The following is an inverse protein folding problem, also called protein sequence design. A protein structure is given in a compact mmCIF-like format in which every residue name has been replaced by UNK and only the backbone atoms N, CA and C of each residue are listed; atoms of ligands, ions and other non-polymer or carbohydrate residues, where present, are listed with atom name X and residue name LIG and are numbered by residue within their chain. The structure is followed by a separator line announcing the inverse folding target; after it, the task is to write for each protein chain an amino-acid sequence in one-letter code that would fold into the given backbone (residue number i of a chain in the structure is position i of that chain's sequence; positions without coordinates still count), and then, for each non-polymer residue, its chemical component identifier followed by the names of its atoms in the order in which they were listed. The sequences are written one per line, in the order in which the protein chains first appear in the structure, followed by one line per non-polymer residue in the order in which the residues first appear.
data_IF_021320969339
#
_entry.id   IF_021320969339
#
_cell.length_a   1.000
_cell.length_b   1.000
_cell.length_c   1.000
_cell.angle_alpha   90.00
_cell.angle_beta   90.00
_cell.angle_gamma   90.00
#
_symmetry.space_group_name_H-M   'P 1'
#
loop_
_entity.id
_entity.type
_entity.pdbx_description
1 polymer ?
#
# COMPACT_ATOMS: atom_id res chain seq x y z
N UNK A 1 -4.82 7.50 -0.09
CA UNK A 1 -5.39 7.31 -1.46
C UNK A 1 -5.94 8.89 -2.08
N UNK A 2 -6.16 8.67 -2.99
CA UNK A 2 -6.83 9.87 -3.28
C UNK A 2 -8.31 9.65 -4.27
N UNK A 3 -9.30 10.53 -3.96
CA UNK A 3 -10.01 10.76 -4.83
C UNK A 3 -10.41 11.79 -6.08
N UNK A 4 -11.28 11.34 -7.63
CA UNK A 4 -10.82 12.81 -8.27
C UNK A 4 -12.49 13.42 -8.08
N UNK A 5 -12.17 14.30 -8.49
CA UNK A 5 -13.18 15.68 -8.32
C UNK A 5 -12.86 16.51 -8.87
N UNK A 6 -12.68 17.81 -8.60
CA UNK A 6 -11.77 19.08 -9.41
C UNK A 6 -10.67 18.87 -9.02
N UNK A 7 -9.70 17.60 -9.28
CA UNK A 7 -8.45 17.32 -9.10
C UNK A 7 -8.17 16.07 -8.07
N UNK A 8 -7.33 15.65 -7.57
CA UNK A 8 -7.13 14.00 -7.03
C UNK A 8 -6.95 15.05 -5.17
N UNK A 9 -7.78 14.91 -4.28
CA UNK A 9 -8.06 15.12 -2.81
C UNK A 9 -7.83 13.75 -2.29
N UNK A 10 -7.12 14.02 -0.93
CA UNK A 10 -7.13 12.75 0.07
C UNK A 10 -8.58 12.01 0.43
N UNK A 11 -8.49 11.00 0.17
CA UNK A 11 -10.01 10.22 -0.02
C UNK A 11 -9.39 8.89 0.95
N UNK A 12 -10.46 8.58 2.43
CA UNK A 12 -10.00 7.85 3.51
C UNK A 12 -8.81 7.66 4.57
N UNK A 13 -7.88 7.36 3.48
CA UNK A 13 -6.89 7.47 4.87
C UNK A 13 -5.51 8.14 4.22
N UNK A 14 -5.03 8.97 5.23
CA UNK A 14 -3.46 9.46 5.40
C UNK A 14 -3.10 8.88 6.23
N UNK A 15 -2.11 7.78 6.20
CA UNK A 15 -1.53 6.90 7.28
C UNK A 15 -0.48 6.59 6.55
N UNK A 16 1.05 7.00 7.80
CA UNK A 16 1.91 6.99 7.41
C UNK A 16 2.42 5.56 8.66
N UNK A 17 2.70 4.76 8.80
CA UNK A 17 2.96 3.07 9.04
C UNK A 17 5.01 2.69 9.08
N UNK A 18 5.94 2.74 10.67
CA UNK A 18 6.76 2.68 10.40
C UNK A 18 6.50 0.55 10.00
N UNK A 19 7.50 0.02 8.94
CA UNK A 19 7.40 -1.18 8.50
C UNK A 19 7.87 -2.28 9.49
N UNK A 20 8.95 -1.83 10.19
CA UNK A 20 9.50 -2.42 11.52
C UNK A 20 8.55 -2.51 12.20
N UNK A 21 7.70 -1.87 13.05
CA UNK A 21 6.72 -1.54 13.93
C UNK A 21 5.08 -2.59 13.29
N UNK A 22 5.15 -2.29 12.37
CA UNK A 22 4.36 -3.08 11.66
C UNK A 22 4.57 -4.69 11.29
N UNK A 23 5.23 -5.36 11.29
CA UNK A 23 6.36 -6.71 11.53
C UNK A 23 6.02 -7.30 12.87
N UNK A 24 6.64 -6.28 13.71
CA UNK A 24 6.64 -6.86 15.07
C UNK A 24 4.92 -7.12 15.80
N UNK A 25 3.92 -6.29 15.14
CA UNK A 25 2.32 -6.64 15.38
C UNK A 25 1.95 -6.61 14.37
N UNK A 26 1.74 -6.96 13.19
CA UNK A 26 0.94 -7.07 12.30
C UNK A 26 -0.76 -6.94 12.39
N UNK A 27 -1.66 -7.33 13.64
CA UNK A 27 -2.35 -7.56 13.97
C UNK A 27 -2.94 -6.18 14.58
N UNK A 28 -2.03 -5.28 14.97
CA UNK A 28 -2.70 -3.75 15.31
C UNK A 28 -2.99 -2.63 14.09
N UNK A 29 -2.31 -3.34 12.69
CA UNK A 29 -2.74 -2.34 11.82
C UNK A 29 -3.40 -2.85 10.64
N UNK A 30 -4.69 -3.06 10.75
CA UNK A 30 -5.39 -4.10 9.94
C UNK A 30 -5.53 -3.03 8.39
N UNK A 31 -6.06 -2.18 8.09
CA UNK A 31 -5.64 -1.11 6.90
C UNK A 31 -4.05 -1.59 5.94
N UNK A 32 -2.87 -1.34 6.75
CA UNK A 32 -1.58 -1.50 6.58
C UNK A 32 -1.61 -3.01 5.88
N UNK A 33 -2.11 -4.15 7.28
CA UNK A 33 -2.38 -5.50 6.79
C UNK A 33 -2.52 -6.19 5.43
N UNK A 34 -4.01 -5.11 5.12
CA UNK A 34 -4.49 -5.72 3.82
C UNK A 34 -3.55 -4.85 2.52
N UNK A 35 -2.93 -3.85 2.61
CA UNK A 35 -1.89 -3.30 1.73
C UNK A 35 -0.85 -4.46 1.63
N UNK A 36 -0.37 -4.70 2.58
CA UNK A 36 1.22 -5.24 2.83
C UNK A 36 1.05 -6.91 2.31
N UNK A 37 -0.37 -7.32 2.30
CA UNK A 37 -0.46 -8.78 2.08
C UNK A 37 -0.50 -8.90 1.05
N UNK A 38 -1.09 -7.84 -0.32
CA UNK A 38 -1.13 -7.98 -1.48
C UNK A 38 0.44 -7.97 -2.05
N UNK A 39 1.69 -7.32 -1.38
CA UNK A 39 3.13 -7.22 -1.66
C UNK A 39 3.85 -8.69 -1.37
N UNK A 40 3.20 -8.86 0.07
CA UNK A 40 4.12 -9.96 0.84
C UNK A 40 3.85 -11.37 0.05
N UNK A 41 3.06 -11.62 -0.56
CA UNK A 41 3.13 -12.78 -1.64
C UNK A 41 3.85 -12.75 -2.75
N UNK A 42 4.53 -11.83 -3.04
CA UNK A 42 4.68 -11.41 -4.79
C UNK A 42 6.12 -10.42 -4.12
N UNK A 43 7.05 -10.30 -2.64
CA UNK A 43 7.85 -9.86 -2.16
C UNK A 43 8.90 -10.87 -1.39
N UNK A 44 9.99 -10.51 -1.41
CA UNK A 44 11.17 -10.59 -0.10
C UNK A 44 10.52 -10.24 1.44
N UNK A 45 9.86 -8.97 1.15
CA UNK A 45 9.25 -8.41 2.65
C UNK A 45 9.26 -9.28 3.84
N UNK A 46 8.96 -10.59 3.71
CA UNK A 46 8.12 -11.09 4.76
C UNK A 46 9.36 -11.95 5.34
N UNK A 47 10.04 -11.33 6.04
CA UNK A 47 10.93 -11.10 6.88
C UNK A 47 10.85 -10.07 8.52
N UNK A 48 11.77 -10.19 9.38
CA UNK A 48 11.89 -9.31 10.64
C UNK A 48 13.11 -8.41 10.28
N UNK A 49 12.39 -6.92 10.75
CA UNK A 49 13.73 -6.29 10.41
C UNK A 49 14.78 -6.35 11.21
N UNK A 50 16.08 -6.06 10.74
CA UNK A 50 16.42 -4.95 9.63
C UNK A 50 16.60 -5.49 8.26
N UNK A 51 16.04 -4.78 7.06
CA UNK A 51 15.97 -5.47 5.95
C UNK A 51 17.54 -4.99 5.71
N UNK A 52 18.19 -6.29 5.36
CA UNK A 52 19.96 -5.95 5.06
C UNK A 52 20.11 -6.27 3.36
N UNK A 53 19.06 -6.92 2.73
CA UNK A 53 18.98 -7.12 1.20
C UNK A 53 18.08 -6.14 0.59
N UNK A 54 18.28 -6.15 -0.92
CA UNK A 54 16.86 -5.02 -1.45
C UNK A 54 15.97 -5.90 -1.44
N UNK A 55 14.91 -4.88 -1.39
CA UNK A 55 13.52 -5.95 -1.27
C UNK A 55 13.18 -5.28 -2.88
N UNK A 56 12.50 -6.59 -2.97
CA UNK A 56 12.37 -7.04 -4.27
C UNK A 56 10.73 -7.16 -4.60
N UNK A 57 9.83 -6.69 -5.54
CA UNK A 57 8.59 -6.78 -5.79
C UNK A 57 8.61 -7.30 -7.42
N UNK A 58 8.24 -8.49 -7.31
CA UNK A 58 8.13 -9.18 -9.42
C UNK A 58 7.02 -9.45 -9.29
N UNK A 59 7.05 -9.67 -10.66
CA UNK A 59 5.33 -10.29 -10.88
C UNK A 59 3.69 -9.92 -9.94
N UNK A 60 3.81 -8.92 -9.27
CA UNK A 60 2.72 -8.39 -8.97
C UNK A 60 1.71 -8.36 -9.82
N UNK A 61 0.31 -9.09 -9.16
CA UNK A 61 -0.99 -9.21 -9.79
C UNK A 61 -1.48 -8.60 -8.79
N UNK A 62 -2.44 -7.49 -9.41
CA UNK A 62 -3.47 -6.98 -8.33
C UNK A 62 -4.98 -7.61 -8.70
N UNK A 63 -5.28 -8.62 -7.40
CA UNK A 63 -6.50 -9.60 -7.50
C UNK A 63 -8.20 -8.11 -7.33
N UNK A 64 -9.02 -7.94 -8.09
CA UNK A 64 -10.07 -7.40 -7.39
C UNK A 64 -10.37 -7.62 -6.18
N UNK A 65 -10.40 -9.39 -5.74
CA UNK A 65 -10.63 -9.69 -4.33
C UNK A 65 -10.42 -8.97 -3.23
N UNK A 66 -9.11 -8.72 -3.76
CA UNK A 66 -8.37 -7.59 -2.58
C UNK A 66 -8.79 -6.45 -1.75
N UNK A 67 -9.54 -5.81 -3.05
CA UNK A 67 -10.33 -4.33 -2.98
C UNK A 67 -11.52 -4.33 -2.97
N UNK A 68 -12.04 -5.78 -2.70
CA UNK A 68 -13.60 -5.62 -2.30
C UNK A 68 -13.68 -5.41 -0.92
N UNK A 69 -12.89 -5.75 0.12
CA UNK A 69 -13.06 -5.29 1.63
C UNK A 69 -12.98 -3.75 1.70
N UNK A 70 -12.54 -3.16 0.66
CA UNK A 70 -12.56 -1.75 0.66
C UNK A 70 -14.28 -0.93 0.22
N UNK A 71 -14.73 -0.62 1.24
CA UNK A 71 -15.90 0.04 0.65
C UNK A 71 -15.69 1.75 -0.18
N UNK A 72 -15.12 1.23 -1.35
CA UNK A 72 -14.71 2.84 -1.94
C UNK A 72 -15.82 3.12 -2.89
N UNK A 73 -16.44 4.00 -3.22
CA UNK A 73 -17.92 3.91 -4.59
C UNK A 73 -17.08 4.05 -5.56
N UNK A 74 -17.92 3.99 -6.22
CA UNK A 74 -17.74 4.19 -7.81
C UNK A 74 -16.68 5.75 -8.35
N UNK A 75 -15.85 5.73 -8.65
CA UNK A 75 -15.12 6.87 -9.58
C UNK A 75 -13.84 6.39 -9.98
N UNK A 76 -12.72 7.51 -9.99
CA UNK A 76 -11.54 7.85 -10.25
C UNK A 76 -10.41 7.96 -9.18
N UNK A 77 -9.32 6.96 -9.01
CA UNK A 77 -8.80 6.99 -7.59
C UNK A 77 -7.44 6.87 -8.35
N UNK A 78 -6.46 7.62 -7.12
CA UNK A 78 -5.05 7.89 -6.94
C UNK A 78 -4.82 7.03 -5.42
N UNK A 79 -3.76 6.04 -6.02
CA UNK A 79 -3.10 4.91 -4.75
C UNK A 79 -2.00 5.82 -5.21
N UNK A 80 -1.45 6.40 -4.12
CA UNK A 80 -0.39 6.71 -3.93
C UNK A 80 0.37 6.65 -2.90
N UNK A 81 1.78 5.42 -2.74
CA UNK A 81 3.05 5.15 -1.81
C UNK A 81 4.07 5.77 -1.95
N UNK A 82 4.63 6.52 -0.82
CA UNK A 82 6.29 6.60 -0.32
C UNK A 82 6.27 6.02 0.66
N UNK A 83 8.11 5.57 -0.02
CA UNK A 83 8.46 4.55 0.71
C UNK A 83 9.96 5.22 1.16
N UNK A 84 10.46 5.15 2.32
CA UNK A 84 11.59 6.27 2.91
C UNK A 84 12.00 5.06 4.01
N UNK A 85 13.52 4.61 3.70
CA UNK A 85 14.77 4.23 4.95
C UNK A 85 15.21 5.47 5.08
N UNK A 86 16.16 5.67 5.99
CA UNK A 86 17.33 5.95 6.44
C UNK A 86 17.09 7.86 6.51
N UNK A 87 15.33 8.39 6.27
CA UNK A 87 15.22 9.91 5.91
C UNK A 87 15.26 10.01 4.66
N UNK A 88 16.10 8.65 3.23
CA UNK A 88 15.76 9.02 2.35
C UNK A 88 15.01 8.53 1.52
N UNK A 89 14.24 9.37 0.38
CA UNK A 89 12.87 8.78 -0.05
C UNK A 89 13.20 7.27 -1.11
N UNK A 90 13.16 6.11 -1.34
CA UNK A 90 13.18 5.32 -1.85
C UNK A 90 12.50 4.82 -2.97
N UNK A 91 11.08 5.17 -2.79
CA UNK A 91 10.59 5.03 -4.11
C UNK A 91 9.35 5.77 -3.75
N UNK A 92 8.42 6.20 -5.22
CA UNK A 92 7.04 6.81 -5.16
C UNK A 92 6.63 5.82 -5.91
N UNK A 93 5.32 5.33 -5.65
CA UNK A 93 4.33 4.38 -6.22
C UNK A 93 2.64 5.02 -6.59
N UNK A 94 3.17 5.49 -7.98
CA UNK A 94 1.41 5.99 -8.45
C UNK A 94 0.44 5.28 -9.00
N UNK A 95 -0.18 4.61 -8.93
CA UNK A 95 -1.04 3.87 -9.32
C UNK A 95 -2.81 4.63 -9.81
N UNK A 96 -3.05 4.41 -10.56
CA UNK A 96 -4.49 5.30 -11.06
C UNK A 96 -5.62 3.88 -11.90
N UNK A 97 -6.63 4.11 -10.85
CA UNK A 97 -7.57 3.28 -10.95
C UNK A 97 -9.05 3.46 -11.24
N UNK A 98 -9.91 3.55 -11.71
CA UNK A 98 -11.24 3.56 -12.05
C UNK A 98 -11.84 2.22 -11.31
N UNK A 99 -12.98 2.99 -10.36
CA UNK A 99 -14.22 1.82 -9.92
C UNK A 99 -15.02 2.02 -10.36
N UNK A 100 -15.95 1.03 -11.12
CA UNK A 100 -17.30 0.71 -11.49
C UNK A 100 -17.55 -0.37 -10.83
N UNK A 101 -18.86 -0.77 -10.20
CA UNK A 101 -19.79 -1.68 -9.74
C UNK A 101 -20.13 -2.42 -10.80
#
# INVERSE_FOLDING_TARGET
MYKRASGYRPFLYNITQDICAFFANRKRYPIVKVIFDVFLNQSNLNHTCPYNDAIIVKDLILEEDLFHFFPIPEGEYLFKITVSANNDLKATVEAFFYRKD
#
